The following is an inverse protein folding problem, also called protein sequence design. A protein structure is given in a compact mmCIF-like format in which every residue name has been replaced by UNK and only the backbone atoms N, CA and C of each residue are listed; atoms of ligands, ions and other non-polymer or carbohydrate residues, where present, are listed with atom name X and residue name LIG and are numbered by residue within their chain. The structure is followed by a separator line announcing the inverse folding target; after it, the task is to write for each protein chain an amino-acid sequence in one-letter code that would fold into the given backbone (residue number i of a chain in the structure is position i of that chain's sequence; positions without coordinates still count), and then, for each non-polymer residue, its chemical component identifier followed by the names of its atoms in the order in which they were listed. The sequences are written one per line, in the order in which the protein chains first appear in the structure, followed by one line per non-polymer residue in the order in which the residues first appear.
data_IF_512260672815
#
_entry.id   IF_512260672815
#
_cell.length_a   1.000
_cell.length_b   1.000
_cell.length_c   1.000
_cell.angle_alpha   90.00
_cell.angle_beta   90.00
_cell.angle_gamma   90.00
#
_symmetry.space_group_name_H-M   'P 1'
#
loop_
_entity.id
_entity.type
_entity.pdbx_description
1 polymer ?
#
# COMPACT_ATOMS: atom_id res chain seq x y z
N UNK A 1 20.61 -12.78 3.63
CA UNK A 1 19.52 -13.11 2.79
C UNK A 1 18.60 -11.99 2.72
N UNK A 2 18.64 -10.91 2.16
CA UNK A 2 18.47 -9.91 2.02
C UNK A 2 16.89 -10.56 0.77
N UNK A 3 17.23 -11.28 0.14
CA UNK A 3 15.69 -11.50 -0.48
C UNK A 3 14.64 -12.77 0.01
N UNK A 4 15.12 -13.66 1.07
CA UNK A 4 14.82 -14.61 1.21
C UNK A 4 14.47 -15.57 0.14
N UNK A 5 15.91 -15.87 -0.55
CA UNK A 5 16.12 -16.85 -1.19
C UNK A 5 16.54 -17.99 -1.33
N UNK A 6 17.55 -18.23 -0.16
CA UNK A 6 18.19 -19.08 0.41
C UNK A 6 17.31 -20.48 -0.10
N UNK A 7 16.64 -20.35 0.72
CA UNK A 7 15.35 -21.72 1.13
C UNK A 7 14.68 -22.31 -0.46
N UNK A 8 14.88 -21.10 -1.47
CA UNK A 8 14.69 -21.69 -2.87
C UNK A 8 16.05 -21.85 -4.12
N UNK A 9 16.73 -21.53 -3.55
CA UNK A 9 17.87 -21.32 -4.53
C UNK A 9 17.87 -22.59 -5.12
N UNK A 10 17.81 -23.88 -4.88
CA UNK A 10 17.67 -25.06 -5.66
C UNK A 10 16.42 -25.83 -6.41
N UNK A 11 15.23 -24.84 -6.33
CA UNK A 11 14.13 -24.84 -6.59
C UNK A 11 14.37 -24.36 -8.36
N UNK A 12 13.49 -25.36 -8.96
CA UNK A 12 13.24 -25.00 -10.53
C UNK A 12 12.45 -23.56 -10.75
N UNK A 13 12.42 -22.54 -11.37
CA UNK A 13 11.62 -21.33 -11.53
C UNK A 13 9.75 -21.43 -11.59
N UNK A 14 9.75 -22.49 -12.61
CA UNK A 14 8.53 -22.62 -12.55
C UNK A 14 7.55 -23.10 -10.98
N UNK A 15 8.03 -23.85 -10.46
CA UNK A 15 7.74 -23.81 -9.06
C UNK A 15 7.68 -23.09 -7.91
N UNK A 16 8.01 -21.83 -8.29
CA UNK A 16 7.75 -20.72 -7.27
C UNK A 16 6.58 -20.29 -7.27
N UNK A 17 6.17 -19.70 -6.35
CA UNK A 17 5.20 -18.60 -6.26
C UNK A 17 5.50 -17.24 -7.05
N UNK A 18 4.38 -16.45 -7.10
CA UNK A 18 4.44 -14.96 -8.27
C UNK A 18 5.84 -13.77 -7.14
N UNK A 19 5.85 -13.75 -5.89
CA UNK A 19 6.61 -13.20 -5.42
C UNK A 19 7.73 -14.09 -5.32
N UNK A 20 7.98 -15.36 -5.10
CA UNK A 20 8.76 -15.75 -4.81
C UNK A 20 9.76 -15.60 -6.72
N UNK A 21 9.62 -15.68 -7.33
CA UNK A 21 9.59 -15.37 -9.24
C UNK A 21 10.00 -13.80 -9.02
N UNK A 22 9.20 -12.55 -8.42
CA UNK A 22 9.65 -11.20 -8.36
C UNK A 22 10.95 -11.46 -7.38
N UNK A 23 11.35 -11.63 -6.60
CA UNK A 23 12.38 -11.52 -6.12
C UNK A 23 13.95 -12.44 -6.55
N UNK A 24 13.24 -12.90 -6.88
CA UNK A 24 14.45 -13.89 -8.04
C UNK A 24 14.54 -13.29 -8.55
N UNK A 25 13.54 -12.25 -9.59
CA UNK A 25 14.14 -11.39 -10.61
C UNK A 25 14.99 -10.11 -9.87
N UNK A 26 14.72 -9.05 -9.07
CA UNK A 26 15.10 -8.75 -8.38
C UNK A 26 16.97 -8.66 -7.83
N UNK A 27 16.94 -10.11 -7.64
CA UNK A 27 18.02 -10.77 -7.10
C UNK A 27 18.97 -10.82 -8.18
N UNK A 28 18.69 -11.09 -9.66
CA UNK A 28 19.26 -11.43 -10.97
C UNK A 28 19.91 -9.95 -11.43
N UNK A 29 19.01 -9.03 -11.35
CA UNK A 29 19.71 -7.80 -11.27
C UNK A 29 20.49 -7.15 -10.20
N UNK A 30 20.55 -7.36 -8.94
CA UNK A 30 21.41 -6.97 -8.40
C UNK A 30 22.93 -7.92 -8.50
N UNK A 31 23.00 -8.95 -9.17
CA UNK A 31 24.11 -9.40 -9.70
C UNK A 31 24.82 -8.37 -10.16
N UNK A 32 24.62 -7.42 -11.13
CA UNK A 32 25.67 -6.77 -11.64
C UNK A 32 26.12 -5.16 -10.46
N UNK A 33 25.71 -5.56 -9.25
CA UNK A 33 25.75 -4.11 -8.44
C UNK A 33 25.69 -2.75 -9.00
N UNK A 34 24.14 -2.72 -9.11
CA UNK A 34 23.70 -1.16 -10.07
C UNK A 34 23.94 -0.16 -8.54
N UNK A 35 24.12 1.08 -8.61
CA UNK A 35 23.67 1.77 -7.94
C UNK A 35 22.01 2.12 -7.70
N UNK A 36 21.23 1.94 -9.10
CA UNK A 36 19.97 2.59 -8.99
C UNK A 36 19.09 1.44 -9.39
N UNK A 37 17.77 0.76 -9.16
CA UNK A 37 17.54 -0.45 -9.24
C UNK A 37 15.84 0.60 -9.60
N UNK A 38 15.41 0.27 -10.75
CA UNK A 38 14.08 0.73 -11.66
C UNK A 38 12.92 -0.51 -11.40
N UNK A 39 11.93 -0.43 -10.90
CA UNK A 39 11.23 -1.31 -10.93
C UNK A 39 9.67 -0.51 -11.51
N UNK A 40 9.46 -1.26 -12.40
CA UNK A 40 7.93 -1.17 -12.78
C UNK A 40 6.73 -2.15 -12.87
N UNK A 41 5.80 -1.47 -11.65
CA UNK A 41 5.15 -2.43 -10.68
C UNK A 41 5.04 -3.67 -10.17
N UNK A 42 6.46 -3.74 -9.73
CA UNK A 42 6.78 -4.83 -8.81
C UNK A 42 5.40 -5.98 -7.87
N UNK A 43 4.70 -5.19 -7.93
CA UNK A 43 3.70 -5.71 -6.35
C UNK A 43 2.36 -6.25 -7.52
N UNK A 44 2.09 -5.62 -9.00
CA UNK A 44 0.60 -5.56 -9.73
C UNK A 44 0.13 -7.23 -9.73
N UNK A 45 1.10 -8.19 -9.99
CA UNK A 45 0.20 -9.34 -10.17
C UNK A 45 0.10 -9.92 -9.09
N UNK A 46 0.54 -9.46 -7.73
CA UNK A 46 0.63 -10.73 -6.06
C UNK A 46 -0.59 -10.47 -5.48
N UNK A 47 -0.90 -11.24 -4.97
CA UNK A 47 -1.31 -11.32 -3.75
C UNK A 47 -1.03 -10.22 -2.43
N UNK A 48 -1.99 -10.14 -1.71
CA UNK A 48 -1.61 -8.55 -0.57
C UNK A 48 -0.46 -9.33 -0.42
N UNK A 49 0.03 -10.61 0.56
CA UNK A 49 0.65 -10.93 1.30
C UNK A 49 2.33 -11.00 0.62
N UNK A 50 2.00 -11.82 -0.91
CA UNK A 50 3.44 -11.98 -1.88
C UNK A 50 3.74 -10.34 -1.86
N UNK A 51 3.04 -9.42 -1.97
CA UNK A 51 3.44 -8.09 -2.11
C UNK A 51 4.06 -7.04 -1.41
N UNK A 52 3.63 -7.54 0.02
CA UNK A 52 4.32 -7.06 1.24
C UNK A 52 5.50 -7.31 1.59
N UNK A 53 5.96 -9.11 1.21
CA UNK A 53 7.17 -9.53 0.81
C UNK A 53 8.50 -8.73 0.20
N UNK A 54 7.80 -8.93 -1.06
CA UNK A 54 8.45 -7.90 -2.19
C UNK A 54 8.64 -6.47 -1.62
N UNK A 55 7.96 -5.60 -0.80
CA UNK A 55 8.24 -4.90 -0.39
C UNK A 55 8.81 -4.62 0.65
N UNK A 56 9.07 -5.22 1.16
CA UNK A 56 10.28 -5.57 2.45
C UNK A 56 11.32 -5.89 2.21
N UNK A 57 11.32 -6.64 0.85
CA UNK A 57 12.64 -6.89 0.30
C UNK A 57 13.32 -5.89 -0.05
N UNK A 58 12.60 -4.99 -0.93
CA UNK A 58 12.92 -4.23 -1.27
C UNK A 58 13.39 -2.73 -0.33
N UNK A 59 12.84 -2.77 0.83
CA UNK A 59 12.98 -1.55 1.79
C UNK A 59 14.37 -2.33 2.46
N UNK A 60 14.58 -3.73 2.47
CA UNK A 60 16.51 -4.29 3.01
C UNK A 60 17.11 -3.46 2.04
N UNK A 61 16.54 -3.64 0.51
CA UNK A 61 17.86 -3.37 -0.05
C UNK A 61 18.54 -1.87 -0.18
N UNK A 62 17.40 -0.76 0.28
CA UNK A 62 17.07 0.30 0.46
C UNK A 62 18.26 0.90 1.99
N UNK A 63 17.83 0.29 2.82
CA UNK A 63 18.32 0.43 4.27
C UNK A 63 19.80 -0.22 4.30
N UNK A 64 19.51 -1.30 4.09
CA UNK A 64 21.19 -2.17 3.91
C UNK A 64 22.35 -2.11 3.43
N UNK A 65 21.86 -1.97 1.90
CA UNK A 65 22.81 -1.84 0.91
C UNK A 65 23.06 -0.31 0.46
N UNK A 66 22.35 0.72 0.28
CA UNK A 66 21.91 2.12 0.38
C UNK A 66 21.46 2.36 -0.66
N UNK A 67 21.06 0.95 -1.69
CA UNK A 67 20.19 1.45 -3.19
C UNK A 67 19.46 1.98 -3.46
N UNK A 68 19.86 2.79 -4.64
CA UNK A 68 18.59 4.16 -4.95
C UNK A 68 17.43 3.09 -5.40
N UNK A 69 15.82 3.58 -5.45
CA UNK A 69 15.11 2.72 -5.54
C UNK A 69 14.45 3.44 -6.18
N UNK A 70 14.09 3.80 -7.56
CA UNK A 70 12.76 4.09 -8.64
C UNK A 70 11.69 3.25 -8.82
N UNK A 71 10.77 3.61 -8.08
CA UNK A 71 9.70 2.75 -8.56
C UNK A 71 8.16 3.17 -9.03
N UNK A 72 7.67 2.48 -10.15
CA UNK A 72 6.28 2.93 -10.49
C UNK A 72 5.02 1.76 -9.75
N UNK A 73 3.94 2.45 -9.33
CA UNK A 73 2.97 1.82 -8.40
C UNK A 73 1.69 2.07 -8.89
N UNK A 74 0.56 1.47 -9.21
CA UNK A 74 -0.57 1.59 -9.27
C UNK A 74 -1.24 2.75 -7.45
N UNK A 75 -1.11 1.43 -6.68
CA UNK A 75 -1.53 0.95 -5.45
C UNK A 75 -0.54 1.61 -4.33
N UNK A 76 -0.64 3.03 -4.78
CA UNK A 76 0.39 4.14 -3.92
C UNK A 76 0.45 3.90 -2.36
N UNK A 77 -1.21 3.55 -1.91
CA UNK A 77 -1.52 3.04 -0.14
C UNK A 77 -0.54 2.20 0.28
N UNK A 78 0.21 1.07 -0.62
CA UNK A 78 1.39 0.10 -0.41
C UNK A 78 2.62 0.67 0.04
N UNK A 79 3.02 1.73 -0.98
CA UNK A 79 4.30 2.35 -0.78
C UNK A 79 4.40 3.91 -0.63
N UNK A 80 3.48 4.91 -0.56
CA UNK A 80 3.67 6.04 -0.05
C UNK A 80 4.65 6.53 1.42
N UNK A 81 3.84 5.37 2.51
CA UNK A 81 4.75 5.11 3.92
C UNK A 81 6.21 5.21 3.69
N UNK A 82 6.59 4.91 3.10
CA UNK A 82 8.01 4.06 2.77
C UNK A 82 8.80 5.07 1.56
N UNK A 83 8.60 5.74 1.00
CA UNK A 83 9.06 6.48 -0.17
C UNK A 83 9.27 7.95 0.63
N UNK A 84 11.13 8.01 0.55
CA UNK A 84 11.03 9.57 0.97
C UNK A 84 10.86 10.71 -0.62
N UNK A 85 10.66 9.78 -1.56
CA UNK A 85 9.94 11.04 -2.46
C UNK A 85 9.13 10.45 -3.63
N UNK A 86 8.33 11.30 -4.53
CA UNK A 86 7.22 11.12 -5.12
C UNK A 86 7.66 12.19 -6.47
N UNK A 87 7.65 11.28 -7.67
CA UNK A 87 7.18 11.85 -8.46
C UNK A 87 5.57 11.97 -9.65
N UNK A 88 5.31 12.81 -9.94
CA UNK A 88 4.19 12.71 -10.10
C UNK A 88 4.25 13.35 -11.76
N UNK A 89 3.60 12.91 -12.46
CA UNK A 89 3.39 13.00 -13.82
C UNK A 89 2.25 13.53 -14.80
N UNK A 90 2.20 14.93 -14.59
CA UNK A 90 0.51 15.46 -14.98
C UNK A 90 -0.24 14.90 -16.27
N UNK A 91 -1.22 15.59 -16.48
CA UNK A 91 -1.98 15.17 -17.51
C UNK A 91 -1.21 16.05 -19.09
N UNK A 92 -1.01 16.86 -18.62
CA UNK A 92 -0.31 18.44 -19.06
C UNK A 92 0.85 17.79 -19.52
N UNK A 93 1.38 16.75 -19.17
CA UNK A 93 3.29 16.33 -19.11
C UNK A 93 4.09 17.19 -17.86
N UNK A 94 3.39 18.06 -16.91
CA UNK A 94 4.56 18.71 -15.88
C UNK A 94 4.67 17.24 -14.99
N UNK A 95 5.73 17.58 -14.80
CA UNK A 95 6.46 16.93 -13.72
C UNK A 95 6.41 17.82 -11.73
N UNK A 96 6.01 17.13 -11.23
CA UNK A 96 6.15 17.40 -9.95
C UNK A 96 7.20 16.58 -9.49
N UNK A 97 7.81 16.70 -8.54
CA UNK A 97 8.07 16.29 -7.25
C UNK A 97 8.69 16.82 -5.98
N UNK A 98 8.92 16.06 -4.99
CA UNK A 98 9.23 16.29 -3.35
C UNK A 98 8.60 15.26 -3.18
N UNK A 99 8.85 15.45 -1.12
CA UNK A 99 8.13 14.77 -0.46
C UNK A 99 6.73 13.96 -0.18
N UNK A 100 6.46 12.75 0.21
CA UNK A 100 4.75 12.20 -0.52
C UNK A 100 4.21 13.52 0.11
N UNK A 101 4.42 13.86 1.33
CA UNK A 101 3.17 14.53 2.00
C UNK A 101 2.61 16.13 1.21
N UNK A 102 4.16 16.49 -0.09
CA UNK A 102 3.80 18.18 -0.47
C UNK A 102 3.14 17.50 -1.75
N UNK A 103 3.74 16.51 -2.27
CA UNK A 103 3.03 16.18 -3.29
C UNK A 103 1.92 15.91 -3.14
N UNK A 104 1.26 14.71 -2.73
CA UNK A 104 0.27 14.58 -2.24
C UNK A 104 -0.80 15.40 -1.79
N UNK A 105 -0.16 16.30 -1.39
CA UNK A 105 -1.21 17.68 -0.58
C UNK A 105 -2.18 17.74 -1.64
N UNK A 106 -2.27 17.96 -3.18
CA UNK A 106 -2.93 18.60 -3.80
C UNK A 106 -3.20 17.36 -5.29
N UNK A 107 -2.54 16.39 -5.17
CA UNK A 107 -2.80 15.44 -6.51
C UNK A 107 -3.95 15.22 -6.75
N UNK A 108 -4.08 15.08 -7.84
CA UNK A 108 -5.88 14.69 -8.42
C UNK A 108 -5.82 13.22 -7.91
N UNK A 109 -5.15 12.20 -7.62
CA UNK A 109 -5.02 10.97 -7.35
C UNK A 109 -4.32 10.74 -5.83
N UNK A 110 -4.81 10.61 -4.66
CA UNK A 110 -3.70 10.02 -3.32
C UNK A 110 -4.89 8.97 -2.94
N UNK A 111 -3.71 8.20 -2.35
CA UNK A 111 -4.13 6.64 -1.06
C UNK A 111 -5.74 7.77 -0.20
N UNK A 112 -6.59 6.77 -0.15
CA UNK A 112 -7.67 6.99 1.08
C UNK A 112 -7.23 7.57 2.26
N UNK A 113 -6.15 7.31 3.08
CA UNK A 113 -5.95 7.82 3.82
C UNK A 113 -5.03 9.20 3.85
N UNK A 114 -4.66 9.92 2.92
CA UNK A 114 -4.06 11.07 2.39
C UNK A 114 -5.40 11.89 2.43
N UNK A 115 -6.54 11.75 1.41
CA UNK A 115 -7.74 12.00 1.42
C UNK A 115 -8.47 12.37 2.47
N UNK A 116 -8.30 11.23 3.28
CA UNK A 116 -9.13 11.43 4.68
C UNK A 116 -8.11 12.63 5.52
N UNK A 117 -6.72 12.54 5.28
CA UNK A 117 -6.40 13.92 6.22
C UNK A 117 -6.23 15.24 5.07
N UNK A 118 -6.47 15.18 4.36
CA UNK A 118 -6.96 16.60 3.42
C UNK A 118 -8.34 16.86 4.20
N UNK A 119 -9.15 16.07 3.88
CA UNK A 119 -11.07 16.38 4.60
C UNK A 119 -10.38 16.97 5.76
N UNK A 120 -9.90 16.11 6.55
CA UNK A 120 -9.95 16.69 8.31
C UNK A 120 -8.60 17.54 8.52
N UNK A 121 -8.28 18.06 7.67
CA UNK A 121 -7.01 19.33 7.53
C UNK A 121 -6.16 18.96 8.66
N UNK A 122 -5.69 17.56 8.23
CA UNK A 122 -4.62 17.44 9.17
C UNK A 122 -3.26 17.65 9.00
N UNK A 123 -2.54 18.04 9.25
CA UNK A 123 -0.74 18.61 9.24
C UNK A 123 -0.01 17.99 10.29
N UNK A 124 1.42 17.33 9.81
CA UNK A 124 1.52 16.70 8.46
C UNK A 124 0.22 16.11 8.07
N UNK A 125 0.34 15.50 6.45
CA UNK A 125 -0.70 14.16 5.89
C UNK A 125 0.09 13.25 5.95
N UNK A 126 -1.45 11.93 6.72
CA UNK A 126 -1.12 11.12 7.24
C UNK A 126 -0.39 9.87 5.99
N UNK A 127 0.57 9.57 6.11
CA UNK A 127 0.87 8.81 5.09
C UNK A 127 0.59 7.28 5.27
N UNK A 128 0.03 7.20 6.48
CA UNK A 128 -0.34 5.63 6.98
C UNK A 128 -1.78 5.90 7.54
N UNK A 129 -1.99 4.29 7.52
CA UNK A 129 -3.47 4.37 9.10
C UNK A 129 -2.73 4.89 10.39
N UNK A 130 -1.58 4.28 10.43
CA UNK A 130 -1.06 4.59 11.58
C UNK A 130 -0.66 6.06 11.57
N UNK A 131 -0.12 6.76 10.81
CA UNK A 131 0.03 8.20 11.29
C UNK A 131 -1.73 8.60 11.15
N UNK A 132 -2.61 8.40 10.37
CA UNK A 132 -4.01 9.21 10.99
C UNK A 132 -4.37 8.54 11.81
N UNK A 133 -4.27 7.35 12.81
CA UNK A 133 -4.66 7.30 13.79
C UNK A 133 -3.90 8.07 15.21
N UNK A 134 -3.29 8.40 14.82
CA UNK A 134 -1.95 9.10 15.90
C UNK A 134 -1.78 10.18 15.85
N UNK A 135 -2.19 11.15 14.55
CA UNK A 135 -3.22 12.55 14.59
C UNK A 135 -4.43 12.49 15.20
N UNK A 136 -5.57 11.68 14.89
CA UNK A 136 -6.77 11.63 15.37
C UNK A 136 -7.03 11.26 16.73
N UNK A 137 -6.21 11.00 17.20
CA UNK A 137 -6.32 10.10 18.73
C UNK A 137 -6.89 10.83 20.08
N UNK A 138 -7.07 12.46 20.03
CA UNK A 138 -7.31 13.26 20.74
C UNK A 138 -9.47 13.65 20.33
N UNK A 139 -9.39 12.65 18.87
CA UNK A 139 -10.79 12.84 18.82
C UNK A 139 -11.26 11.46 19.35
N UNK A 140 -11.01 11.01 19.75
CA UNK A 140 -11.78 9.74 19.76
C UNK A 140 -13.35 10.11 21.05
N UNK A 141 -13.43 10.33 21.85
CA UNK A 141 -13.64 11.44 23.05
C UNK A 141 -14.66 11.90 22.19
N UNK A 142 -15.10 12.46 20.99
CA UNK A 142 -16.19 13.13 19.94
C UNK A 142 -16.84 12.09 19.40
N UNK A 143 -16.32 10.84 19.30
CA UNK A 143 -16.93 9.64 18.74
C UNK A 143 -17.64 8.53 19.77
N UNK A 144 -17.35 8.68 20.94
CA UNK A 144 -17.52 8.44 22.04
C UNK A 144 -19.10 9.05 22.31
N UNK A 145 -19.17 10.40 22.33
CA UNK A 145 -20.15 10.90 22.84
C UNK A 145 -20.98 11.04 21.32
N UNK A 146 -20.82 10.78 20.45
CA UNK A 146 -22.10 10.63 19.41
C UNK A 146 -22.02 9.54 19.35
N UNK A 147 -22.05 8.25 19.72
CA UNK A 147 -22.72 7.08 19.82
C UNK A 147 -23.71 6.49 21.01
N UNK A 148 -23.87 7.79 21.79
CA UNK A 148 -25.15 7.81 22.69
C UNK A 148 -26.01 8.34 22.09
N UNK A 149 -25.62 9.08 21.21
CA UNK A 149 -27.13 9.64 20.88
C UNK A 149 -27.66 9.02 19.46
N UNK A 150 -28.70 8.05 19.10
CA UNK A 150 -29.47 7.91 18.67
C UNK A 150 -28.75 6.28 18.10
N UNK A 151 -28.95 5.25 18.88
CA UNK A 151 -29.53 4.06 18.23
C UNK A 151 -31.43 4.36 17.47
N UNK A 152 -30.92 4.77 16.43
CA UNK A 152 -32.33 5.11 15.58
C UNK A 152 -32.45 3.32 15.81
N UNK A 153 -34.18 3.04 16.27
CA UNK A 153 -34.77 1.36 16.34
C UNK A 153 -35.27 1.09 15.03
N UNK A 154 -34.41 0.29 14.30
CA UNK A 154 -34.53 -0.46 13.36
C UNK A 154 -36.26 -1.25 13.48
N UNK A 155 -37.13 -0.59 13.20
CA UNK A 155 -38.42 -0.86 13.24
C UNK A 155 -38.41 -2.43 12.30
N UNK A 156 -38.21 -3.54 13.10
CA UNK A 156 -38.57 -4.97 12.61
C UNK A 156 -40.17 -4.64 12.15
N UNK A 157 -40.45 -4.17 11.23
CA UNK A 157 -41.74 -4.13 10.73
C UNK A 157 -41.54 -4.07 8.91
N UNK A 158 -41.56 -5.51 8.60
CA UNK A 158 -41.62 -5.81 7.04
C UNK A 158 -41.24 -6.94 7.22
N UNK A 159 -41.75 -7.73 6.38
CA UNK A 159 -41.91 -9.51 6.16
C UNK A 159 -40.19 -9.86 5.63
N UNK A 160 -39.80 -10.54 5.88
CA UNK A 160 -38.29 -10.61 5.50
C UNK A 160 -38.65 -11.41 4.54
N UNK A 161 -38.17 -10.83 3.21
CA UNK A 161 -37.96 -11.42 1.99
C UNK A 161 -36.66 -11.68 1.74
N UNK A 162 -36.72 -13.51 1.30
CA UNK A 162 -35.79 -14.11 1.21
C UNK A 162 -34.79 -13.19 0.08
N UNK A 163 -33.67 -12.62 0.14
CA UNK A 163 -32.54 -11.84 -0.22
C UNK A 163 -31.80 -12.31 -1.24
N UNK A 164 -31.15 -13.92 -1.15
CA UNK A 164 -30.63 -14.55 -1.80
C UNK A 164 -30.68 -15.88 -0.90
N UNK A 165 -30.90 -17.11 -1.95
CA UNK A 165 -30.82 -18.58 -1.34
C UNK A 165 -29.56 -19.17 -2.06
N UNK A 166 -28.71 -19.90 -1.29
CA UNK A 166 -27.58 -20.79 -1.94
C UNK A 166 -27.68 -21.81 -1.61
N UNK A 167 -27.96 -22.53 -2.09
CA UNK A 167 -28.24 -24.23 -2.43
C UNK A 167 -27.18 -24.89 -3.45
N UNK A 168 -26.56 -25.72 -2.56
CA UNK A 168 -25.26 -26.55 -2.70
C UNK A 168 -24.21 -25.51 -3.24
N UNK A 169 -22.87 -25.16 -2.18
CA UNK A 169 -21.33 -24.46 -2.59
C UNK A 169 -20.70 -26.05 -2.61
N UNK A 170 -20.33 -26.38 -3.53
CA UNK A 170 -18.74 -27.06 -3.47
C UNK A 170 -17.87 -26.21 -3.81
N UNK A 171 -16.55 -26.74 -2.96
CA UNK A 171 -15.27 -25.80 -2.11
C UNK A 171 -14.55 -26.49 -3.85
#
# INVERSE_FOLDING_TARGET
DLLGLVEIRDRALLTLSGGQRQRTAIGSVLTTNPSVLVLDEPTSALDPGAAEEVLAAIQRLVFDLGLTVLMAEHRLERVVQYADHVVAIETDGTVVHGPPESVLADAPVAPPVIELGRRLGLSPLPLSVRDARRETASWRHLLDDSQSAAAVPVSASGESAMVANVDHLSV
#
